data_IF_964339354977
#
_entry.id   IF_964339354977
#
_cell.length_a   1.000
_cell.length_b   1.000
_cell.length_c   1.000
_cell.angle_alpha   90.00
_cell.angle_beta   90.00
_cell.angle_gamma   90.00
#
_symmetry.space_group_name_H-M   'P 1'
#
loop_
_entity.id
_entity.type
_entity.pdbx_description
1 polymer ?
#
# COMPACT_ATOMS: atom_id res chain seq x y z
N UNK A 1 18.06 -11.61 22.84
CA UNK A 1 18.63 -10.79 23.06
C UNK A 1 18.23 -9.71 22.15
N UNK A 2 17.41 -8.40 22.74
CA UNK A 2 16.63 -7.61 22.30
C UNK A 2 17.60 -6.40 22.43
N UNK A 3 18.51 -6.38 21.17
CA UNK A 3 18.87 -4.78 21.24
C UNK A 3 18.20 -4.29 20.40
N UNK A 4 17.67 -2.88 21.06
CA UNK A 4 17.17 -1.19 20.68
C UNK A 4 17.95 -1.01 19.07
N UNK A 5 17.39 -1.38 18.27
CA UNK A 5 18.29 -0.85 16.94
C UNK A 5 18.26 0.53 16.73
N UNK A 6 17.35 1.50 17.55
CA UNK A 6 17.47 3.02 17.16
C UNK A 6 18.84 3.31 17.89
N UNK A 7 19.74 2.71 18.94
CA UNK A 7 20.85 2.59 19.34
C UNK A 7 22.01 1.92 18.29
N UNK A 8 21.63 1.63 17.60
CA UNK A 8 22.38 0.87 16.32
C UNK A 8 23.22 1.81 15.07
N UNK A 9 21.74 2.56 14.41
CA UNK A 9 21.82 3.94 13.28
C UNK A 9 22.12 4.98 13.72
N UNK A 10 22.20 5.15 15.44
CA UNK A 10 22.54 6.48 15.73
C UNK A 10 24.00 6.57 17.14
N UNK A 11 24.31 5.57 17.02
CA UNK A 11 25.86 5.79 17.50
C UNK A 11 27.08 6.56 17.01
N UNK A 12 26.38 8.36 17.48
CA UNK A 12 27.60 9.46 17.36
C UNK A 12 27.75 9.36 16.24
N UNK A 13 28.12 9.44 15.30
CA UNK A 13 28.85 9.56 14.28
C UNK A 13 28.15 10.63 12.71
N UNK A 14 28.29 11.85 13.17
CA UNK A 14 27.78 13.07 11.97
C UNK A 14 27.43 12.96 10.78
N UNK A 15 28.53 12.17 10.30
CA UNK A 15 29.01 11.75 9.15
C UNK A 15 27.88 10.86 8.51
N UNK A 16 28.09 9.50 9.37
CA UNK A 16 26.96 9.05 9.22
C UNK A 16 25.20 9.43 9.16
N UNK A 17 25.25 10.30 10.17
CA UNK A 17 23.88 10.94 10.36
C UNK A 17 23.49 12.03 8.64
N UNK A 18 24.55 12.23 8.72
CA UNK A 18 24.71 13.16 7.34
C UNK A 18 24.28 12.71 5.89
N UNK A 19 25.38 11.71 5.83
CA UNK A 19 24.62 10.39 4.74
C UNK A 19 23.80 10.03 4.68
N UNK A 20 22.94 9.19 5.67
CA UNK A 20 21.34 8.99 5.94
C UNK A 20 20.53 9.58 5.34
N UNK A 21 20.62 11.47 5.75
CA UNK A 21 19.70 12.25 6.10
C UNK A 21 19.77 12.66 3.73
N UNK A 22 21.13 12.59 3.62
CA UNK A 22 21.20 12.65 2.18
C UNK A 22 20.66 11.69 1.22
N UNK A 23 20.39 10.29 1.81
CA UNK A 23 20.06 9.42 1.16
C UNK A 23 18.73 8.64 1.68
N UNK A 24 17.80 9.29 2.08
CA UNK A 24 16.40 10.13 2.11
C UNK A 24 15.68 9.21 0.97
N UNK A 25 14.48 8.01 0.68
CA UNK A 25 14.02 7.52 0.04
C UNK A 25 12.70 8.98 -1.01
N UNK A 26 13.15 8.81 -2.01
CA UNK A 26 11.87 9.91 -2.67
C UNK A 26 10.70 9.20 -2.15
N UNK A 27 9.41 9.98 -2.04
CA UNK A 27 8.01 10.25 -2.08
C UNK A 27 7.75 10.43 -3.19
N UNK A 28 7.03 9.38 -3.47
CA UNK A 28 5.85 9.60 -5.07
C UNK A 28 4.46 9.64 -4.39
N UNK A 29 3.61 10.62 -5.01
CA UNK A 29 2.14 10.66 -4.55
C UNK A 29 1.42 10.41 -5.89
N UNK A 30 0.59 9.46 -6.05
CA UNK A 30 -0.42 9.77 -7.69
C UNK A 30 -1.87 10.62 -6.87
N UNK A 31 -2.15 11.75 -7.72
CA UNK A 31 -3.28 12.31 -7.38
C UNK A 31 -4.14 12.36 -8.52
N UNK A 32 -5.75 12.83 -8.34
CA UNK A 32 -6.58 12.96 -9.72
C UNK A 32 -7.65 14.18 -9.42
N UNK A 33 -8.61 13.72 -8.81
CA UNK A 33 -9.71 14.70 -8.72
C UNK A 33 -10.24 15.18 -7.34
N UNK A 34 -9.41 14.46 -6.31
CA UNK A 34 -10.49 14.68 -5.07
C UNK A 34 -9.59 15.96 -4.45
N UNK A 35 -9.76 17.12 -4.24
CA UNK A 35 -8.82 18.39 -3.71
C UNK A 35 -9.04 18.30 -2.16
N UNK A 36 -9.65 17.80 -1.55
CA UNK A 36 -10.06 18.18 -0.28
C UNK A 36 -9.21 16.53 0.85
N UNK A 37 -9.02 15.46 -0.09
CA UNK A 37 -7.95 14.50 0.47
C UNK A 37 -6.76 14.93 0.39
N UNK A 38 -6.42 15.42 -1.09
CA UNK A 38 -4.93 15.38 -1.60
C UNK A 38 -4.29 16.61 -0.67
N UNK A 39 -4.94 17.72 -0.26
CA UNK A 39 -4.83 18.36 0.62
C UNK A 39 -4.58 18.08 2.39
N UNK A 40 -5.20 17.26 2.19
CA UNK A 40 -4.76 16.37 4.34
C UNK A 40 -3.72 15.73 4.15
N UNK A 41 -4.09 14.47 2.88
CA UNK A 41 -2.92 13.61 2.79
C UNK A 41 -1.02 14.79 2.82
N UNK A 42 -1.07 15.58 1.71
CA UNK A 42 -0.16 16.88 1.94
C UNK A 42 0.60 17.75 3.22
N UNK A 43 -0.49 17.79 3.65
CA UNK A 43 -0.66 18.76 5.33
C UNK A 43 0.10 17.15 6.09
N UNK A 44 -0.46 16.84 5.81
CA UNK A 44 0.34 15.14 6.88
C UNK A 44 1.24 14.95 7.00
N UNK A 45 2.08 14.97 5.59
CA UNK A 45 3.03 14.18 5.05
C UNK A 45 4.02 15.72 5.48
N UNK A 46 3.76 17.06 5.46
CA UNK A 46 4.11 17.75 5.44
C UNK A 46 4.99 17.90 7.78
N UNK A 47 3.89 17.36 7.93
CA UNK A 47 4.11 17.44 9.31
C UNK A 47 4.64 16.45 10.02
N UNK A 48 5.16 15.05 9.01
CA UNK A 48 6.41 14.13 8.91
C UNK A 48 7.48 14.55 9.64
N UNK A 49 8.51 13.73 10.28
CA UNK A 49 9.78 13.98 10.14
C UNK A 49 10.55 13.40 9.19
N UNK A 50 11.60 13.97 8.68
CA UNK A 50 12.38 14.33 7.23
C UNK A 50 11.49 14.67 6.13
N UNK A 51 10.10 15.18 6.29
CA UNK A 51 9.43 15.60 5.22
C UNK A 51 10.48 17.05 4.80
N UNK A 52 11.11 17.72 5.32
CA UNK A 52 12.03 18.86 4.70
C UNK A 52 13.19 18.31 3.91
N UNK A 53 13.50 17.41 4.32
CA UNK A 53 14.80 16.09 3.61
C UNK A 53 14.53 15.56 3.05
N UNK A 54 13.07 15.01 2.52
CA UNK A 54 12.87 14.21 1.43
C UNK A 54 12.58 15.40 -0.05
N UNK A 55 12.17 14.08 -0.74
CA UNK A 55 12.16 14.89 -2.08
C UNK A 55 10.58 14.15 -2.26
N UNK A 56 9.85 14.94 -2.82
CA UNK A 56 8.40 14.61 -2.87
C UNK A 56 8.15 15.10 -4.82
N UNK A 57 7.40 13.56 -5.48
CA UNK A 57 7.48 13.94 -6.68
C UNK A 57 5.45 13.30 -7.03
N UNK A 58 5.17 14.02 -7.34
CA UNK A 58 3.36 14.24 -7.23
C UNK A 58 2.89 13.90 -9.16
N UNK A 59 2.49 12.66 -9.21
CA UNK A 59 1.73 12.56 -10.51
C UNK A 59 0.39 12.73 -10.32
N UNK A 60 0.26 14.13 -11.30
CA UNK A 60 -1.43 14.51 -11.45
C UNK A 60 -1.79 13.75 -12.86
N UNK A 61 -3.21 13.23 -12.42
CA UNK A 61 -3.59 12.18 -13.66
C UNK A 61 -4.48 13.59 -14.42
N UNK A 62 -4.97 13.55 -15.95
CA UNK A 62 -5.40 14.38 -16.58
C UNK A 62 -7.16 13.83 -16.17
N UNK A 63 -7.97 14.88 -16.82
CA UNK A 63 -9.36 14.38 -16.73
C UNK A 63 -10.00 13.62 -17.74
N UNK A 64 -11.03 12.55 -17.07
CA UNK A 64 -11.22 11.05 -17.46
C UNK A 64 -12.30 11.84 -18.46
N UNK A 65 -13.25 12.41 -18.10
CA UNK A 65 -14.51 13.44 -19.06
C UNK A 65 -14.32 15.10 -18.70
N UNK A 66 -14.52 15.81 -19.30
CA UNK A 66 -14.41 17.03 -19.52
C UNK A 66 -15.58 17.96 -17.62
N UNK A 67 -16.41 16.43 -17.10
CA UNK A 67 -17.24 16.48 -16.19
C UNK A 67 -15.78 16.68 -14.78
N UNK A 68 -14.74 15.97 -14.99
CA UNK A 68 -13.64 16.17 -14.07
C UNK A 68 -12.56 17.16 -14.17
N UNK A 69 -12.58 18.11 -15.09
CA UNK A 69 -11.82 18.92 -15.91
C UNK A 69 -11.54 19.71 -14.78
N UNK A 70 -13.03 20.56 -14.03
CA UNK A 70 -12.49 21.78 -13.06
C UNK A 70 -11.82 20.98 -11.75
N UNK A 71 -12.84 19.84 -11.15
CA UNK A 71 -11.58 19.24 -10.11
C UNK A 71 -10.21 18.72 -10.28
N UNK A 72 -9.81 18.07 -10.92
CA UNK A 72 -8.51 17.81 -11.72
C UNK A 72 -7.90 19.50 -11.76
N UNK A 73 -8.02 20.38 -12.62
CA UNK A 73 -7.67 21.58 -12.60
C UNK A 73 -7.67 22.15 -11.08
N UNK A 74 -8.18 22.06 -9.77
CA UNK A 74 -8.41 22.84 -8.76
C UNK A 74 -7.42 21.65 -7.87
N UNK A 75 -6.92 20.56 -8.47
CA UNK A 75 -5.68 19.97 -7.51
C UNK A 75 -4.64 20.44 -8.21
N UNK A 76 -4.72 20.26 -9.71
CA UNK A 76 -3.18 20.87 -10.16
C UNK A 76 -2.79 22.49 -9.63
N UNK A 77 -4.20 23.68 -9.06
CA UNK A 77 -3.21 24.59 -8.67
C UNK A 77 -2.99 24.38 -7.51
N UNK A 78 -3.84 23.52 -6.70
CA UNK A 78 -3.47 23.59 -5.01
C UNK A 78 -1.57 22.95 -5.11
N UNK A 79 -1.62 22.09 -6.46
CA UNK A 79 -0.03 21.52 -6.25
C UNK A 79 1.23 22.71 -6.39
N UNK A 80 0.53 23.38 -7.26
CA UNK A 80 1.50 24.18 -7.68
C UNK A 80 2.31 25.26 -6.13
N UNK A 81 1.18 25.30 -5.24
CA UNK A 81 1.80 26.18 -3.73
C UNK A 81 2.22 24.80 -2.62
N UNK A 82 2.53 23.69 -3.18
CA UNK A 82 2.80 22.75 -2.40
C UNK A 82 4.40 22.81 -2.27
N UNK A 83 4.55 22.97 -1.03
CA UNK A 83 6.15 23.48 -0.15
C UNK A 83 6.54 22.30 0.85
N UNK A 84 7.23 22.95 1.72
CA UNK A 84 8.00 22.04 3.10
C UNK A 84 8.63 21.06 2.77
N UNK A 85 9.14 20.38 1.40
CA UNK A 85 9.90 19.15 1.17
C UNK A 85 11.14 20.19 0.76
N UNK A 86 12.85 19.13 0.47
CA UNK A 86 13.53 19.39 -0.10
C UNK A 86 13.30 19.99 -1.60
N UNK A 87 12.96 19.05 -2.01
CA UNK A 87 12.20 19.74 -3.37
C UNK A 87 11.06 18.66 -4.15
N UNK A 88 10.25 19.68 -4.94
CA UNK A 88 8.98 18.76 -5.26
C UNK A 88 8.89 19.24 -6.89
N UNK A 89 8.40 18.04 -7.23
CA UNK A 89 8.46 17.59 -8.51
C UNK A 89 7.00 17.39 -8.97
N UNK A 90 6.27 17.97 -10.09
CA UNK A 90 4.75 17.93 -10.35
C UNK A 90 4.81 17.71 -11.98
N UNK A 91 4.85 15.75 -12.01
CA UNK A 91 4.40 15.23 -13.17
C UNK A 91 2.99 15.35 -13.46
N UNK A 92 2.35 16.05 -14.41
CA UNK A 92 1.10 16.20 -15.16
C UNK A 92 0.85 15.46 -16.35
N UNK A 93 0.22 14.49 -16.43
CA UNK A 93 -0.10 13.51 -17.53
C UNK A 93 -1.10 14.60 -18.46
N UNK A 94 -0.65 14.34 -20.02
CA UNK A 94 -1.52 15.11 -20.83
C UNK A 94 -2.84 14.49 -21.20
N UNK A 95 -3.01 13.08 -20.99
CA UNK A 95 -3.85 12.41 -20.73
C UNK A 95 -4.96 11.40 -19.54
N UNK A 96 -5.78 10.74 -19.16
CA UNK A 96 -5.61 10.07 -18.38
C UNK A 96 -5.86 8.62 -18.23
N UNK A 97 -4.52 8.08 -17.73
CA UNK A 97 -4.00 6.87 -17.44
C UNK A 97 -4.77 6.28 -16.51
N UNK A 98 -5.20 6.48 -15.92
CA UNK A 98 -6.24 5.77 -14.21
C UNK A 98 -4.87 5.54 -13.81
N UNK A 99 -5.61 5.20 -12.37
CA UNK A 99 -4.70 5.14 -11.12
C UNK A 99 -3.76 4.10 -11.65
N UNK A 100 -3.96 2.41 -12.15
CA UNK A 100 -3.15 1.60 -12.24
C UNK A 100 -1.89 1.61 -13.05
N UNK A 101 -1.94 2.34 -13.96
CA UNK A 101 -1.05 2.72 -15.20
C UNK A 101 -0.03 3.77 -14.73
N UNK A 102 -0.57 4.89 -14.31
CA UNK A 102 -0.30 5.90 -13.27
C UNK A 102 0.95 5.32 -12.12
N UNK A 103 0.45 4.06 -11.56
CA UNK A 103 1.36 3.82 -10.15
C UNK A 103 2.14 3.41 -10.57
N UNK A 104 1.93 2.38 -11.79
CA UNK A 104 3.23 1.15 -12.57
C UNK A 104 4.35 1.98 -13.38
N UNK A 105 4.08 2.99 -13.87
CA UNK A 105 4.58 4.12 -14.19
C UNK A 105 6.02 4.33 -13.30
N UNK A 106 4.79 5.23 -12.59
CA UNK A 106 5.33 6.42 -12.00
C UNK A 106 6.72 5.66 -10.65
N UNK A 107 6.37 4.70 -9.94
CA UNK A 107 6.95 3.85 -9.12
C UNK A 107 7.87 3.11 -10.17
N UNK A 108 7.83 2.88 -11.54
CA UNK A 108 9.45 2.04 -12.06
C UNK A 108 10.18 3.34 -12.74
N UNK A 109 9.69 4.48 -13.00
CA UNK A 109 10.60 5.30 -13.48
C UNK A 109 11.38 5.85 -11.79
N UNK A 110 10.56 6.17 -10.70
CA UNK A 110 11.54 6.34 -9.59
C UNK A 110 12.19 5.57 -9.14
N UNK A 111 11.93 4.45 -8.51
CA UNK A 111 12.57 3.27 -7.82
C UNK A 111 13.78 2.97 -8.91
N UNK A 112 13.55 2.88 -10.28
CA UNK A 112 15.11 2.92 -11.12
C UNK A 112 16.06 3.77 -11.14
N UNK A 113 15.60 5.31 -10.50
CA UNK A 113 16.01 6.03 -10.68
C UNK A 113 17.20 6.12 -9.35
N UNK A 114 16.36 6.13 -8.38
CA UNK A 114 17.17 6.14 -6.90
C UNK A 114 17.34 5.37 -6.12
N UNK A 115 16.90 3.93 -6.63
CA UNK A 115 17.09 2.41 -5.96
C UNK A 115 16.04 2.10 -5.04
N UNK A 116 15.04 3.21 -4.75
CA UNK A 116 14.33 2.67 -3.45
C UNK A 116 13.37 4.10 -3.86
N UNK A 117 11.76 3.35 -2.88
CA UNK A 117 11.02 4.58 -3.32
C UNK A 117 9.89 4.65 -2.11
N UNK A 118 9.31 5.36 -1.89
CA UNK A 118 7.90 5.37 -0.80
C UNK A 118 6.87 6.17 -1.52
N UNK A 119 5.68 5.14 -1.53
CA UNK A 119 4.63 5.07 -2.43
C UNK A 119 2.78 5.94 -1.29
N UNK A 120 2.91 6.56 -1.89
CA UNK A 120 1.04 7.03 -1.33
C UNK A 120 0.12 7.58 -2.88
N UNK A 121 -1.17 7.17 -2.29
CA UNK A 121 -2.37 8.12 -3.13
C UNK A 121 -2.92 9.02 -2.49
N UNK A 122 -3.73 10.10 -2.88
CA UNK A 122 -4.12 11.18 -2.59
C UNK A 122 -5.27 11.10 -1.14
N UNK A 123 -5.54 9.39 -0.79
CA UNK A 123 -6.29 9.39 0.29
C UNK A 123 -5.90 9.14 1.17
N UNK A 124 -4.69 8.69 1.55
CA UNK A 124 -3.70 7.67 2.68
C UNK A 124 -2.80 9.20 3.49
N UNK A 125 -4.09 9.39 4.55
CA UNK A 125 -3.61 10.34 5.97
C UNK A 125 -2.22 9.51 6.82
N UNK A 126 -1.06 10.53 7.06
CA UNK A 126 0.26 9.53 7.82
C UNK A 126 0.16 10.21 9.05
N UNK A 127 0.85 9.29 9.61
CA UNK A 127 1.24 9.92 10.98
C UNK A 127 2.66 10.84 11.09
N UNK A 128 2.77 11.44 12.05
CA UNK A 128 4.36 11.81 12.00
C UNK A 128 5.88 11.34 11.90
N UNK A 129 5.31 9.95 12.09
CA UNK A 129 6.28 9.17 12.43
C UNK A 129 6.74 8.27 10.77
N UNK A 130 5.68 8.23 9.80
CA UNK A 130 5.43 7.55 8.52
C UNK A 130 7.05 7.52 7.76
N UNK A 131 6.98 8.33 7.36
CA UNK A 131 8.42 9.16 6.97
C UNK A 131 9.71 8.46 7.46
N UNK A 132 9.70 8.57 8.78
CA UNK A 132 10.96 7.96 9.46
C UNK A 132 10.94 6.68 9.71
N UNK A 133 10.14 5.91 9.92
CA UNK A 133 9.47 4.36 9.79
C UNK A 133 10.39 4.03 8.64
N UNK A 134 9.03 4.30 7.47
CA UNK A 134 10.06 3.70 5.48
C UNK A 134 11.47 4.22 5.67
N UNK A 135 12.00 5.28 6.18
CA UNK A 135 13.31 5.39 5.48
C UNK A 135 14.10 4.63 6.50
N UNK A 136 13.71 3.97 7.82
CA UNK A 136 14.85 3.24 8.83
C UNK A 136 14.47 1.64 8.15
N UNK A 137 13.54 1.28 8.03
CA UNK A 137 12.79 -0.14 7.75
C UNK A 137 14.48 0.03 6.05
N UNK A 138 13.77 0.83 5.42
CA UNK A 138 14.71 0.68 3.64
C UNK A 138 15.72 0.58 4.12
N UNK A 139 16.47 1.12 5.12
CA UNK A 139 17.78 1.21 5.45
C UNK A 139 18.62 -0.12 6.11
N UNK A 140 17.93 -0.43 7.01
CA UNK A 140 18.08 -1.82 7.72
C UNK A 140 18.11 -3.02 7.07
N UNK A 141 16.74 -2.98 5.89
CA UNK A 141 16.74 -4.43 5.48
C UNK A 141 16.78 -4.59 3.91
N UNK A 142 17.92 -3.70 2.99
CA UNK A 142 18.62 -3.35 1.96
C UNK A 142 18.93 -4.08 1.73
N UNK A 143 19.78 -5.15 2.47
CA UNK A 143 20.69 -6.32 1.63
C UNK A 143 19.72 -7.95 2.36
N UNK A 144 18.69 -7.57 2.42
CA UNK A 144 17.84 -8.67 2.58
C UNK A 144 16.65 -8.80 1.56
N UNK A 145 16.88 -9.57 0.89
CA UNK A 145 16.07 -9.74 -0.34
C UNK A 145 14.85 -10.70 -0.39
N UNK A 146 14.81 -11.49 1.05
CA UNK A 146 13.43 -12.05 1.38
C UNK A 146 12.22 -10.35 1.63
N UNK A 147 12.79 -9.78 2.31
CA UNK A 147 12.38 -8.43 2.44
C UNK A 147 11.87 -7.31 1.15
N UNK A 148 11.06 -7.39 0.58
CA UNK A 148 10.38 -7.15 -0.46
C UNK A 148 9.49 -5.84 -0.42
N UNK A 149 8.99 -5.71 0.64
CA UNK A 149 8.00 -4.45 0.85
C UNK A 149 8.07 -3.44 2.27
N UNK A 150 7.96 -2.65 2.58
CA UNK A 150 7.44 -2.21 3.67
C UNK A 150 6.01 -1.22 3.77
N UNK A 151 4.96 -1.78 4.68
CA UNK A 151 3.94 -1.40 4.77
C UNK A 151 3.49 -0.37 5.93
N UNK A 152 2.92 1.05 5.95
CA UNK A 152 2.31 2.04 6.64
C UNK A 152 1.11 1.42 7.26
N UNK A 153 0.43 0.56 6.62
CA UNK A 153 -0.98 0.51 7.29
C UNK A 153 -0.93 -1.08 7.99
N UNK A 154 -2.21 -1.34 8.71
CA UNK A 154 -2.39 -2.61 9.24
C UNK A 154 -3.74 -2.42 9.44
N UNK A 155 -4.04 -3.62 9.24
CA UNK A 155 -5.90 -3.94 9.42
C UNK A 155 -6.21 -3.76 11.01
N UNK A 156 -7.15 -3.60 11.60
CA UNK A 156 -7.99 -3.70 12.79
C UNK A 156 -7.92 -4.72 13.58
N UNK A 157 -6.41 -5.84 13.55
CA UNK A 157 -6.68 -7.28 13.96
C UNK A 157 -6.27 -7.46 15.72
N UNK A 158 -6.94 -8.19 15.65
CA UNK A 158 -6.21 -8.47 17.74
C UNK A 158 -4.84 -8.09 17.77
N UNK A 159 -4.43 -7.76 18.71
CA UNK A 159 -3.11 -7.14 18.33
C UNK A 159 -2.55 -7.25 19.70
N UNK A 160 -3.03 -7.74 20.74
CA UNK A 160 -2.06 -9.04 21.79
C UNK A 160 -1.31 -9.14 20.91
N UNK A 161 0.21 -9.54 22.08
CA UNK A 161 0.99 -10.35 21.85
C UNK A 161 2.03 -9.83 20.60
N UNK A 162 1.61 -9.16 19.82
CA UNK A 162 2.40 -8.98 18.71
C UNK A 162 3.39 -7.91 18.92
N UNK A 163 4.43 -8.14 18.67
CA UNK A 163 5.52 -7.21 18.29
C UNK A 163 5.03 -5.89 17.83
N UNK A 164 6.03 -4.75 17.66
CA UNK A 164 5.60 -3.68 17.20
C UNK A 164 5.84 -3.42 15.97
N UNK A 165 6.47 -4.04 15.59
CA UNK A 165 6.74 -4.72 13.90
C UNK A 165 7.30 -5.89 13.87
N UNK A 166 6.43 -6.73 12.66
CA UNK A 166 6.68 -7.98 12.17
C UNK A 166 6.72 -8.04 10.64
N UNK A 167 6.82 -9.26 10.04
CA UNK A 167 6.93 -9.70 8.44
C UNK A 167 5.89 -10.83 8.32
N UNK A 168 5.06 -10.32 7.18
CA UNK A 168 4.14 -10.83 6.67
C UNK A 168 4.33 -10.94 5.41
N UNK A 169 3.88 -12.47 4.68
CA UNK A 169 3.69 -13.28 3.43
C UNK A 169 2.39 -11.90 2.52
N UNK A 170 2.26 -10.87 2.71
CA UNK A 170 1.32 -10.15 1.90
C UNK A 170 1.60 -8.86 1.68
N UNK A 171 1.34 -8.31 0.60
CA UNK A 171 1.01 -7.13 -0.10
C UNK A 171 0.50 -6.02 0.69
N UNK A 172 0.55 -4.52 1.05
CA UNK A 172 -0.39 -3.24 1.10
C UNK A 172 -0.19 -2.45 0.42
N UNK A 173 -1.09 -1.77 0.22
CA UNK A 173 -1.27 -0.49 -0.94
C UNK A 173 -1.03 0.93 -0.64
N UNK A 174 -1.29 0.55 1.25
CA UNK A 174 -2.10 2.31 1.90
C UNK A 174 -0.46 2.88 2.41
N UNK A 175 0.01 3.49 1.45
CA UNK A 175 1.55 4.39 2.39
C UNK A 175 2.40 2.59 2.17
N UNK A 176 3.38 3.09 1.76
CA UNK A 176 4.34 1.69 1.44
C UNK A 176 5.64 1.77 0.92
N UNK A 177 6.43 1.27 0.68
CA UNK A 177 7.71 1.49 0.54
C UNK A 177 8.34 0.16 -0.04
N UNK A 178 9.43 0.43 -1.27
CA UNK A 178 10.12 -0.75 -1.54
C UNK A 178 11.25 -0.87 -2.51
N UNK A 179 12.15 -1.30 -2.76
CA UNK A 179 13.48 -0.75 -3.41
C UNK A 179 13.50 -1.50 -5.36
N UNK A 180 14.24 -0.91 -5.40
CA UNK A 180 14.39 -1.14 -7.16
C UNK A 180 14.24 -2.93 -7.21
N UNK A 181 15.40 -3.95 -6.90
CA UNK A 181 15.62 -5.14 -6.94
C UNK A 181 14.24 -6.16 -6.63
N UNK A 182 13.18 -5.51 -5.61
CA UNK A 182 12.41 -5.87 -5.07
C UNK A 182 10.94 -5.84 -6.17
N UNK A 183 11.06 -4.72 -6.90
CA UNK A 183 9.56 -4.20 -7.65
C UNK A 183 10.50 -4.53 -8.84
N UNK A 184 11.66 -5.42 -9.49
CA UNK A 184 11.87 -6.01 -10.82
C UNK A 184 10.60 -6.85 -11.09
N UNK A 185 11.07 -7.56 -9.78
CA UNK A 185 9.64 -8.62 -9.82
C UNK A 185 8.19 -8.28 -10.56
N UNK A 186 7.39 -6.99 -10.21
CA UNK A 186 6.64 -6.70 -10.59
C UNK A 186 6.08 -6.81 -11.79
N UNK A 187 4.99 -7.64 -12.35
CA UNK A 187 4.32 -8.03 -13.67
C UNK A 187 2.96 -7.85 -13.54
N UNK A 188 2.27 -7.30 -14.26
CA UNK A 188 0.74 -7.03 -14.64
C UNK A 188 0.52 -8.17 -15.60
N UNK A 189 0.29 -9.29 -15.39
CA UNK A 189 0.23 -10.58 -16.21
C UNK A 189 -1.10 -11.64 -15.65
N UNK A 190 -2.62 -11.04 -15.60
CA UNK A 190 -2.84 -12.26 -15.11
C UNK A 190 -3.32 -13.29 -15.61
N UNK A 191 -2.93 -13.26 -16.94
CA UNK A 191 -3.56 -14.92 -17.48
C UNK A 191 -2.21 -15.78 -17.42
N UNK A 192 -0.68 -15.09 -17.12
CA UNK A 192 0.36 -15.75 -16.66
C UNK A 192 0.42 -16.66 -14.91
N UNK A 193 -0.67 -15.29 -14.21
CA UNK A 193 -0.72 -15.70 -12.89
C UNK A 193 -1.58 -17.03 -12.82
N UNK A 194 -2.88 -17.23 -13.70
CA UNK A 194 -3.40 -18.20 -13.54
C UNK A 194 -3.21 -19.37 -13.85
N UNK A 195 -2.34 -19.49 -14.98
CA UNK A 195 -1.63 -20.66 -15.32
C UNK A 195 -0.48 -20.80 -14.48
N UNK A 196 -0.05 -20.59 -13.87
CA UNK A 196 1.26 -20.91 -12.80
C UNK A 196 1.06 -21.00 -11.63
N UNK A 197 0.12 -20.28 -11.01
CA UNK A 197 -0.33 -20.57 -9.61
C UNK A 197 -1.65 -22.32 -9.39
N UNK A 198 -1.19 -23.39 -8.50
CA UNK A 198 -1.90 -23.94 -8.04
C UNK A 198 -2.98 -23.92 -7.12
N UNK A 199 -3.58 -24.62 -6.82
CA UNK A 199 -5.02 -24.69 -6.23
C UNK A 199 -4.26 -24.18 -4.46
N UNK A 200 -3.14 -24.87 -4.15
CA UNK A 200 -2.75 -24.92 -2.70
C UNK A 200 -2.26 -22.78 -3.06
N UNK A 201 -1.47 -22.96 -4.12
CA UNK A 201 -1.17 -21.43 -3.96
C UNK A 201 -1.95 -20.26 -3.93
N UNK A 202 -3.32 -20.74 -4.60
CA UNK A 202 -4.40 -19.65 -4.10
C UNK A 202 -4.70 -19.71 -2.98
N UNK A 203 -4.90 -20.76 -2.35
CA UNK A 203 -5.47 -21.26 -0.96
C UNK A 203 -4.56 -20.74 0.30
N UNK A 204 -3.16 -20.72 0.26
CA UNK A 204 -2.26 -19.50 0.81
C UNK A 204 -2.43 -18.01 0.48
N UNK A 205 -2.43 -17.58 -0.89
CA UNK A 205 -2.48 -16.31 -0.93
C UNK A 205 -3.58 -15.77 -0.62
N UNK A 206 -4.89 -16.54 -0.83
CA UNK A 206 -6.15 -15.87 0.32
C UNK A 206 -6.27 -15.80 1.59
N UNK A 207 -4.92 -16.36 2.62
CA UNK A 207 -4.74 -16.13 3.33
C UNK A 207 -5.90 -17.25 3.88
N UNK A 208 -5.43 -18.54 3.57
CA UNK A 208 -5.81 -20.15 3.99
C UNK A 208 -7.22 -19.93 3.47
N UNK A 209 -7.50 -19.11 3.17
CA UNK A 209 -9.26 -19.25 2.12
C UNK A 209 -9.73 -18.28 2.49
N UNK A 210 -9.59 -17.24 3.80
CA UNK A 210 -10.05 -16.52 4.89
C UNK A 210 -10.71 -15.85 3.97
N UNK A 211 -9.63 -14.98 2.77
CA UNK A 211 -10.04 -13.75 1.75
C UNK A 211 -9.97 -14.13 0.59
N UNK A 212 -10.51 -13.02 -0.18
CA UNK A 212 -10.82 -13.67 -1.93
C UNK A 212 -10.29 -13.01 -2.78
N UNK A 213 -9.14 -12.61 -2.50
CA UNK A 213 -7.61 -11.64 -2.91
C UNK A 213 -7.74 -12.29 -4.36
N UNK A 214 -7.66 -13.74 -4.93
CA UNK A 214 -7.49 -13.94 -5.66
C UNK A 214 -8.16 -13.73 -7.45
N UNK A 215 -9.73 -13.50 -6.55
CA UNK A 215 -10.65 -12.82 -7.76
C UNK A 215 -10.50 -11.75 -8.49
N UNK A 216 -9.53 -10.66 -7.99
CA UNK A 216 -9.12 -9.67 -8.42
C UNK A 216 -8.00 -10.25 -9.94
N UNK A 217 -7.68 -11.08 -9.91
CA UNK A 217 -6.58 -11.61 -10.40
C UNK A 217 -7.36 -12.10 -11.99
N UNK A 218 -8.59 -12.52 -11.32
CA UNK A 218 -9.97 -13.14 -12.01
C UNK A 218 -10.72 -12.21 -12.82
N UNK A 219 -10.59 -10.79 -12.32
CA UNK A 219 -11.65 -9.56 -12.92
C UNK A 219 -10.72 -9.40 -13.94
N UNK A 220 -9.59 -8.91 -13.75
CA UNK A 220 -8.18 -8.42 -13.94
C UNK A 220 -8.14 -9.13 -15.45
N UNK A 221 -8.13 -10.22 -15.70
CA UNK A 221 -7.96 -11.40 -17.08
C UNK A 221 -8.98 -11.11 -17.95
N UNK A 222 -10.09 -10.99 -17.16
CA UNK A 222 -11.82 -10.81 -17.82
C UNK A 222 -11.99 -9.29 -18.13
N UNK A 223 -10.67 -8.73 -18.06
CA UNK A 223 -11.36 -6.82 -18.40
C UNK A 223 -12.16 -6.09 -17.51
N UNK A 224 -12.85 -7.24 -16.63
CA UNK A 224 -13.68 -6.32 -15.52
C UNK A 224 -13.03 -5.82 -14.74
N UNK A 225 -12.19 -5.49 -14.17
CA UNK A 225 -10.76 -4.90 -13.46
C UNK A 225 -9.60 -4.11 -13.91
N UNK A 226 -9.29 -3.32 -13.66
CA UNK A 226 -7.88 -2.84 -14.24
C UNK A 226 -7.20 -2.17 -12.87
N UNK A 227 -6.25 -2.85 -11.98
CA UNK A 227 -5.59 -2.68 -10.68
C UNK A 227 -4.39 -2.94 -10.97
N UNK A 228 -3.42 -2.27 -9.73
CA UNK A 228 -2.31 -2.93 -9.65
C UNK A 228 -1.69 -4.28 -8.66
N UNK A 229 -2.36 -3.38 -7.24
CA UNK A 229 -2.14 -3.90 -6.63
C UNK A 229 -2.06 -5.70 -5.79
N UNK A 230 -3.32 -6.04 -6.65
CA UNK A 230 -3.57 -7.89 -6.42
C UNK A 230 -1.85 -8.29 -7.07
N UNK A 231 -1.49 -7.73 -8.59
CA UNK A 231 -0.14 -8.22 -8.60
C UNK A 231 0.96 -7.75 -7.90
N UNK A 232 1.47 -6.77 -7.38
CA UNK A 232 2.43 -6.72 -6.74
C UNK A 232 2.32 -7.61 -5.06
N UNK A 233 0.96 -8.25 -4.47
CA UNK A 233 0.91 -9.22 -4.10
C UNK A 233 1.59 -10.42 -4.40
N UNK A 234 1.05 -10.78 -5.65
CA UNK A 234 1.39 -11.83 -6.37
C UNK A 234 2.90 -11.86 -6.49
N UNK A 235 3.29 -10.84 -6.47
CA UNK A 235 5.25 -10.58 -6.98
C UNK A 235 6.04 -11.45 -5.57
N UNK A 236 4.97 -10.51 -4.46
CA UNK A 236 5.56 -10.76 -3.27
C UNK A 236 5.78 -12.58 -2.72
N UNK A 237 4.66 -13.12 -3.08
CA UNK A 237 4.14 -14.38 -3.10
C UNK A 237 4.68 -15.29 -4.10
N UNK A 238 5.04 -15.38 -5.09
CA UNK A 238 5.56 -15.61 -5.84
C UNK A 238 7.33 -15.87 -5.61
N UNK A 239 7.70 -14.81 -5.08
CA UNK A 239 9.01 -14.88 -4.40
C UNK A 239 9.11 -15.17 -3.18
N UNK A 240 8.51 -16.01 -2.74
CA UNK A 240 8.50 -16.05 -1.24
C UNK A 240 8.76 -14.84 -0.28
N UNK A 241 8.41 -13.73 -0.52
CA UNK A 241 8.85 -11.91 -0.04
C UNK A 241 8.28 -11.83 0.99
N UNK A 242 8.56 -11.08 1.74
CA UNK A 242 7.67 -10.52 3.08
C UNK A 242 7.87 -8.73 2.95
N UNK A 243 7.07 -8.46 3.75
CA UNK A 243 6.44 -7.23 4.22
C UNK A 243 6.75 -7.23 5.75
N UNK A 244 7.80 -6.50 5.64
CA UNK A 244 7.61 -5.69 7.22
C UNK A 244 6.46 -4.51 7.61
N UNK A 245 5.85 -5.04 8.36
CA UNK A 245 4.38 -4.64 8.73
C UNK A 245 4.39 -4.14 10.74
N UNK A 246 3.72 -2.69 10.59
CA UNK A 246 3.49 -2.18 12.27
C UNK A 246 2.44 -2.67 12.69
N UNK A 247 2.64 -3.19 14.27
CA UNK A 247 1.17 -3.20 14.86
C UNK A 247 -0.04 -2.51 14.76
N UNK A 248 0.60 -1.24 15.24
CA UNK A 248 -0.01 0.27 15.19
C UNK A 248 0.29 0.82 13.97
N UNK A 249 -0.78 1.08 13.02
CA UNK A 249 -0.58 1.47 11.63
C UNK A 249 -0.54 3.10 11.60
N UNK A 250 0.43 3.01 10.85
CA UNK A 250 1.21 4.73 10.57
C UNK A 250 0.26 5.51 9.39
N UNK A 251 -0.68 4.70 8.81
CA UNK A 251 -1.34 5.37 7.73
C UNK A 251 -3.10 4.75 7.97
N UNK A 252 -3.64 5.83 7.15
CA UNK A 252 -5.45 5.86 7.37
C UNK A 252 -5.71 5.52 5.79
N UNK A 253 -6.57 5.04 5.81
CA UNK A 253 -6.92 5.55 4.34
C UNK A 253 -8.67 5.84 4.26
N UNK A 254 -8.28 7.27 3.94
CA UNK A 254 -10.04 8.72 3.63
C UNK A 254 -10.84 7.89 2.64
N UNK A 255 -10.35 7.34 1.66
CA UNK A 255 -11.10 7.11 0.29
C UNK A 255 -12.36 5.71 1.07
N UNK A 256 -12.43 5.29 1.46
CA UNK A 256 -13.36 4.24 2.51
C UNK A 256 -14.59 5.17 2.75
N UNK A 257 -15.04 6.52 2.27
CA UNK A 257 -15.93 7.07 1.96
C UNK A 257 -16.86 6.97 1.20
N UNK A 258 -16.94 6.23 0.33
CA UNK A 258 -16.94 5.95 -1.07
C UNK A 258 -17.08 7.14 -2.47
N UNK A 259 -16.61 7.77 -2.17
CA UNK A 259 -15.46 8.45 -3.19
C UNK A 259 -14.02 8.00 -4.20
N UNK A 260 -14.12 6.69 -3.32
CA UNK A 260 -12.58 6.40 -4.35
C UNK A 260 -13.04 5.26 -5.38
N UNK A 261 -12.48 4.91 -6.26
CA UNK A 261 -12.24 3.85 -7.73
C UNK A 261 -13.15 2.61 -7.20
N UNK A 262 -12.33 2.62 -6.21
CA UNK A 262 -12.40 0.71 -6.42
C UNK A 262 -12.78 0.20 -4.73
N UNK A 263 -13.32 1.31 -3.85
CA UNK A 263 -13.61 1.41 -2.97
C UNK A 263 -15.10 1.63 -2.39
N UNK A 264 -15.54 1.10 -1.67
CA UNK A 264 -17.11 1.15 -1.05
C UNK A 264 -17.28 2.55 0.23
N UNK A 265 -18.22 2.89 0.61
CA UNK A 265 -18.32 3.37 2.09
C UNK A 265 -18.30 2.32 2.86
N UNK A 266 -17.40 1.71 3.56
CA UNK A 266 -17.31 0.96 4.76
C UNK A 266 -15.90 1.19 5.78
N UNK A 267 -16.55 1.18 7.40
CA UNK A 267 -15.68 1.48 8.52
C UNK A 267 -14.92 0.19 9.12
N UNK A 268 -14.91 -0.87 8.14
CA UNK A 268 -14.22 -2.44 8.34
C UNK A 268 -12.43 -1.77 8.21
N UNK A 269 -12.27 -1.47 7.74
CA UNK A 269 -10.85 -0.86 7.53
C UNK A 269 -10.33 0.16 8.50
N UNK A 270 -11.40 0.73 8.85
CA UNK A 270 -10.38 2.03 9.45
C UNK A 270 -9.61 1.35 10.92
N UNK A 271 -9.06 2.41 10.89
CA UNK A 271 -7.51 2.14 12.09
C UNK A 271 -7.62 3.33 12.93
N UNK A 272 -7.05 3.11 14.34
CA UNK A 272 -6.26 4.25 14.42
C UNK A 272 -4.90 4.71 14.09
N UNK A 273 -4.26 5.31 13.84
CA UNK A 273 -2.85 5.62 13.32
C UNK A 273 -1.96 6.15 15.02
N UNK A 274 -1.15 5.42 14.68
CA UNK A 274 -0.06 6.00 15.92
C UNK A 274 0.19 7.26 15.93
N UNK A 275 0.92 7.84 17.53
CA UNK A 275 1.45 8.83 17.15
C UNK A 275 2.81 8.75 18.14
N UNK A 276 3.39 7.22 17.78
CA UNK A 276 4.87 7.31 18.62
C UNK A 276 5.76 6.81 17.29
N UNK A 277 7.04 6.67 17.43
CA UNK A 277 7.95 6.18 16.39
C UNK A 277 8.35 4.72 16.78
N UNK A 278 8.48 3.89 15.43
CA UNK A 278 8.72 2.81 16.02
C UNK A 278 10.00 2.73 16.29
N UNK A 279 10.61 1.94 17.37
CA UNK A 279 11.66 1.01 17.82
C UNK A 279 11.49 -0.04 17.88
N UNK A 280 11.53 -1.22 17.36
CA UNK A 280 11.45 -2.56 17.17
C UNK A 280 11.75 -2.89 15.84
N UNK A 281 12.73 -3.26 15.06
CA UNK A 281 12.58 -3.97 13.86
C UNK A 281 13.68 -5.39 13.88
N UNK A 282 12.81 -6.35 13.82
CA UNK A 282 13.04 -8.14 13.90
C UNK A 282 14.05 -8.15 13.03
N UNK A 283 14.95 -9.42 13.63
CA UNK A 283 16.16 -8.95 13.05
C UNK A 283 15.82 -10.89 12.63
N UNK A 284 14.98 -11.47 12.59
CA UNK A 284 14.56 -12.70 12.42
C UNK A 284 13.50 -12.70 10.86
N UNK A 285 14.52 -12.89 9.69
CA UNK A 285 13.70 -12.63 8.71
C UNK A 285 12.60 -13.59 8.15
N UNK A 286 11.28 -13.76 8.60
CA UNK A 286 10.46 -14.97 9.14
C UNK A 286 8.83 -14.06 8.90
N UNK A 287 8.11 -14.90 8.22
CA UNK A 287 6.63 -14.32 9.08
C UNK A 287 6.08 -14.62 10.20
N UNK A 288 5.35 -13.75 10.98
CA UNK A 288 5.28 -14.16 12.09
C UNK A 288 3.96 -15.04 12.03
N UNK A 289 3.86 -16.33 12.93
CA UNK A 289 2.47 -17.20 12.48
C UNK A 289 1.49 -16.85 13.06
N UNK A 290 1.45 -15.99 14.42
CA UNK A 290 0.51 -15.21 15.11
C UNK A 290 -0.17 -13.80 14.48
N UNK A 291 0.64 -13.47 13.51
CA UNK A 291 0.62 -12.22 12.79
C UNK A 291 -0.75 -12.92 11.47
N UNK A 292 -0.29 -13.65 11.17
CA UNK A 292 -1.01 -14.39 9.87
C UNK A 292 -2.67 -15.00 9.91
N UNK A 293 -1.86 -15.45 11.58
CA UNK A 293 -3.47 -16.06 12.52
C UNK A 293 -4.63 -15.03 12.37
N UNK A 294 -3.99 -14.17 13.30
CA UNK A 294 -4.78 -13.11 13.15
C UNK A 294 -5.48 -12.05 12.15
N UNK A 295 -4.57 -12.28 11.07
CA UNK A 295 -5.18 -11.69 9.26
C UNK A 295 -6.04 -12.64 9.27
N UNK A 296 -6.00 -14.01 9.32
CA UNK A 296 -6.96 -14.87 8.95
C UNK A 296 -8.20 -15.00 9.77
N UNK A 297 -8.55 -14.41 10.96
CA UNK A 297 -9.38 -14.47 11.66
C UNK A 297 -10.07 -13.25 11.40
N UNK A 298 -9.64 -12.08 11.15
CA UNK A 298 -9.96 -11.22 10.91
C UNK A 298 -10.93 -10.91 9.26
N UNK A 299 -10.24 -11.76 8.41
CA UNK A 299 -11.18 -12.10 7.08
C UNK A 299 -12.10 -13.00 7.04
N UNK A 300 -12.18 -14.38 7.89
CA UNK A 300 -13.09 -14.98 8.26
C UNK A 300 -14.14 -14.75 9.06
N UNK A 301 -14.01 -13.00 9.48
CA UNK A 301 -15.42 -12.77 10.42
C UNK A 301 -16.30 -11.89 9.35
N UNK A 302 -15.80 -11.47 8.27
CA UNK A 302 -16.57 -11.00 7.23
C UNK A 302 -16.84 -11.41 5.93
N UNK A 303 -16.90 -12.64 6.22
CA UNK A 303 -17.48 -14.17 5.11
C UNK A 303 -19.21 -13.89 5.61
N UNK A 304 -19.93 -13.58 4.75
CA UNK A 304 -21.32 -13.88 4.81
C UNK A 304 -21.81 -15.26 5.60
N UNK A 305 -22.42 -15.17 6.75
CA UNK A 305 -22.55 -16.44 7.31
C UNK A 305 -23.43 -17.34 6.08
N UNK A 306 -23.26 -18.76 6.63
CA UNK A 306 -23.83 -19.82 5.51
C UNK A 306 -25.22 -19.68 4.79
N UNK A 307 -26.26 -19.00 6.04
CA UNK A 307 -27.61 -18.57 5.63
C UNK A 307 -27.35 -17.64 4.93
N UNK A 308 -26.78 -16.67 4.90
CA UNK A 308 -26.91 -15.49 4.24
C UNK A 308 -26.43 -16.26 2.02
N UNK A 309 -25.04 -17.57 2.44
CA UNK A 309 -24.72 -17.87 1.63
C UNK A 309 -25.56 -18.63 0.66
N UNK A 310 -26.67 -19.42 1.30
CA UNK A 310 -27.51 -20.26 0.64
C UNK A 310 -28.91 -19.44 0.47
N UNK A 311 -29.24 -17.96 1.00
CA UNK A 311 -30.01 -17.21 0.73
C UNK A 311 -29.83 -16.45 -0.62
N UNK A 312 -28.37 -16.53 -0.94
CA UNK A 312 -28.18 -15.59 -2.61
C UNK A 312 -28.50 -16.78 -3.45
N UNK A 313 -27.93 -18.15 -3.46
CA UNK A 313 -27.92 -18.92 -4.30
C UNK A 313 -29.52 -19.33 -4.42
N UNK A 314 -30.66 -19.41 -3.87
CA UNK A 314 -32.02 -19.32 -3.73
C UNK A 314 -32.30 -17.89 -4.57
N UNK A 315 -31.93 -16.84 -4.24
CA UNK A 315 -32.06 -15.35 -5.19
C UNK A 315 -31.76 -15.66 -6.77
N UNK A 316 -30.56 -16.38 -6.73
CA UNK A 316 -30.04 -16.54 -7.95
C UNK A 316 -30.69 -17.10 -9.13
N UNK A 317 -31.34 -18.97 -8.48
CA UNK A 317 -31.91 -19.43 -8.79
C UNK A 317 -33.20 -19.38 -9.20
N UNK A 318 -34.21 -18.41 -8.30
CA UNK A 318 -35.49 -18.02 -8.82
C UNK A 318 -35.65 -17.01 -9.65
N UNK A 319 -34.40 -15.82 -10.22
CA UNK A 319 -34.18 -15.05 -11.03
C UNK A 319 -34.11 -15.97 -12.40
N UNK A 320 -33.58 -16.80 -12.48
CA UNK A 320 -33.25 -17.93 -13.92
C UNK A 320 -34.68 -18.95 -14.03
N UNK A 321 -35.63 -19.31 -13.38
CA UNK A 321 -36.67 -19.66 -13.43
C UNK A 321 -37.66 -18.74 -14.20
N UNK A 322 -37.78 -17.58 -13.46
CA UNK A 322 -38.67 -16.01 -14.49
C UNK A 322 -38.32 -15.79 -15.69
N UNK A 323 -36.94 -16.11 -16.08
CA UNK A 323 -36.31 -15.64 -17.81
C UNK A 323 -36.90 -16.41 -18.75
N UNK A 324 -37.67 -17.52 -18.50
CA UNK A 324 -38.24 -18.83 -19.02
C UNK A 324 -39.61 -18.67 -19.37
N UNK A 325 -40.53 -17.56 -18.94
CA UNK A 325 -41.51 -17.23 -19.48
C UNK A 325 -42.03 -15.83 -20.15
#
# INVERSE_FOLDING_TARGET
>A
MFLKYAELLWDHDEKAHTQYMKDLAPIVLFTYNRLDHTKKTIEALQRNIYAKESSLFIYSDAPKTEKDAVSVQSVRDYLQTVDGFRAVWIIMREENWGLARNIMDGVTQIVNEYGKIIVLEDDIFTSKYFLKYMNDALTLYKDFPKVMSVSGYMYPIEKENLPETFFMHAGYCWGWATWRESWSFFKRDPKKLIQEFTKDDIYHFNLEGAADFWQQVIANEKGTLYTWAVFWESAIFQNHGLTLTPRDSLTFNMGMDGTGEHCGSTDLYNTIITDRAIQYFPLEIQELPLARERHHLFFEKQKPSFLRRLARKGKSGIKKVFARF
#
